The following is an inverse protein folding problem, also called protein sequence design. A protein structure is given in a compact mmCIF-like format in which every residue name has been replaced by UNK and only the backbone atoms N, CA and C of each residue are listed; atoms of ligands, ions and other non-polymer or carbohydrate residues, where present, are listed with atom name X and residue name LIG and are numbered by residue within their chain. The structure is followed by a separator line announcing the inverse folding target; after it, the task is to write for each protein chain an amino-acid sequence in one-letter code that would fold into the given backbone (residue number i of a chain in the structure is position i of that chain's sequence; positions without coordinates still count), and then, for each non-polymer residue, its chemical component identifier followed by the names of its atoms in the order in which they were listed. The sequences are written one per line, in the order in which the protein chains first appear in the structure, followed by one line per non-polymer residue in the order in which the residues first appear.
data_IF_355461425183
#
_entry.id   IF_355461425183
#
_cell.length_a   1.000
_cell.length_b   1.000
_cell.length_c   1.000
_cell.angle_alpha   90.00
_cell.angle_beta   90.00
_cell.angle_gamma   90.00
#
_symmetry.space_group_name_H-M   'P 1'
#
loop_
_entity.id
_entity.type
_entity.pdbx_description
1 polymer ?
#
# COMPACT_ATOMS: atom_id res chain seq x y z
N UNK A 1 -110.61 -107.75 0.25
CA UNK A 1 -109.47 -108.48 -0.15
C UNK A 1 -108.79 -107.64 1.21
N UNK A 2 -107.95 -109.28 2.08
CA UNK A 2 -106.99 -108.64 3.25
C UNK A 2 -106.12 -108.11 2.92
N UNK A 3 -105.39 -106.88 3.98
CA UNK A 3 -104.15 -107.48 4.77
C UNK A 3 -104.01 -106.29 5.52
N UNK A 4 -104.43 -105.79 6.80
CA UNK A 4 -103.36 -106.43 7.76
C UNK A 4 -102.20 -104.89 7.85
N UNK A 5 -102.69 -104.39 9.07
CA UNK A 5 -101.89 -103.66 9.27
C UNK A 5 -101.29 -103.66 11.28
N UNK A 6 -100.68 -104.46 11.77
CA UNK A 6 -100.92 -104.13 13.35
C UNK A 6 -100.60 -103.15 14.39
N UNK A 7 -101.87 -102.55 14.77
CA UNK A 7 -101.78 -101.72 15.84
C UNK A 7 -101.40 -102.63 16.91
N UNK A 8 -99.86 -101.98 16.95
CA UNK A 8 -98.86 -102.65 18.35
C UNK A 8 -99.51 -101.55 18.96
N UNK A 9 -100.12 -101.36 20.12
CA UNK A 9 -100.10 -100.60 21.22
C UNK A 9 -98.73 -100.64 22.12
N UNK A 10 -97.89 -99.50 21.94
CA UNK A 10 -96.71 -99.37 22.98
C UNK A 10 -97.25 -99.07 24.02
N UNK A 11 -97.04 -99.84 25.29
CA UNK A 11 -97.27 -99.07 26.51
C UNK A 11 -96.61 -97.51 26.43
N UNK A 12 -97.59 -96.61 26.97
CA UNK A 12 -96.89 -95.17 27.43
C UNK A 12 -96.28 -95.57 28.74
N UNK A 13 -95.58 -96.26 28.94
CA UNK A 13 -94.48 -95.97 30.19
C UNK A 13 -94.29 -94.63 30.29
N UNK A 14 -95.07 -93.87 31.02
CA UNK A 14 -94.47 -92.38 31.83
C UNK A 14 -92.91 -92.46 32.47
N UNK A 15 -92.46 -91.80 31.90
CA UNK A 15 -90.90 -91.47 32.59
C UNK A 15 -90.90 -91.75 33.73
N UNK A 16 -90.04 -92.01 34.82
CA UNK A 16 -90.76 -91.42 36.05
C UNK A 16 -89.57 -90.11 36.40
N UNK A 17 -90.56 -88.92 36.99
CA UNK A 17 -90.18 -87.82 37.20
C UNK A 17 -88.85 -87.89 37.56
N UNK A 18 -88.23 -88.31 37.95
CA UNK A 18 -86.69 -87.94 38.45
C UNK A 18 -86.10 -87.95 37.45
N UNK A 19 -85.90 -89.05 36.76
CA UNK A 19 -85.35 -89.23 35.16
C UNK A 19 -85.66 -87.95 34.58
N UNK A 20 -86.52 -87.59 33.95
CA UNK A 20 -87.35 -86.20 33.14
C UNK A 20 -86.66 -85.32 34.20
N UNK A 21 -86.27 -85.21 35.66
CA UNK A 21 -85.95 -83.87 35.53
C UNK A 21 -84.61 -83.46 35.76
N UNK A 22 -83.86 -84.91 36.30
CA UNK A 22 -82.51 -85.02 35.64
C UNK A 22 -82.41 -85.00 34.21
N UNK A 23 -82.84 -85.26 33.32
CA UNK A 23 -82.79 -85.28 31.87
C UNK A 23 -82.46 -83.66 31.48
N UNK A 24 -83.57 -83.06 32.18
CA UNK A 24 -83.64 -81.32 31.49
C UNK A 24 -82.56 -80.53 32.54
N UNK A 25 -82.52 -81.17 33.77
CA UNK A 25 -81.33 -80.42 34.25
C UNK A 25 -79.95 -80.79 32.99
N UNK A 26 -79.45 -81.98 33.00
CA UNK A 26 -78.40 -82.37 31.97
C UNK A 26 -78.31 -81.55 30.42
N UNK A 27 -79.92 -81.35 29.57
CA UNK A 27 -79.90 -80.53 28.89
C UNK A 27 -79.80 -78.71 29.40
N UNK A 28 -80.07 -78.30 30.09
CA UNK A 28 -79.93 -77.07 30.68
C UNK A 28 -78.16 -76.88 30.89
N UNK A 29 -77.44 -77.77 31.24
CA UNK A 29 -76.18 -77.99 31.67
C UNK A 29 -75.30 -78.06 30.21
N UNK A 30 -75.96 -78.38 29.20
CA UNK A 30 -75.36 -78.62 28.04
C UNK A 30 -75.64 -77.59 27.07
N UNK A 31 -76.31 -76.75 27.33
CA UNK A 31 -76.52 -75.71 26.78
C UNK A 31 -76.23 -74.62 27.42
N UNK A 32 -75.56 -74.48 28.57
CA UNK A 32 -74.88 -73.55 29.17
C UNK A 32 -73.23 -74.11 28.74
N UNK A 33 -72.64 -75.25 28.79
CA UNK A 33 -71.25 -75.43 28.21
C UNK A 33 -71.33 -74.97 26.63
N UNK A 34 -72.36 -74.83 26.16
CA UNK A 34 -72.28 -74.55 24.97
C UNK A 34 -72.34 -73.11 24.65
N UNK A 35 -73.08 -72.38 25.47
CA UNK A 35 -72.79 -71.34 25.21
C UNK A 35 -71.69 -70.47 25.73
N UNK A 36 -70.56 -71.05 26.50
CA UNK A 36 -69.14 -71.14 26.92
C UNK A 36 -68.85 -71.82 25.86
N UNK A 37 -68.72 -72.75 25.32
CA UNK A 37 -67.62 -72.83 24.21
C UNK A 37 -68.07 -71.78 22.66
N UNK A 38 -69.48 -71.51 22.78
CA UNK A 38 -69.22 -70.42 21.97
C UNK A 38 -68.63 -68.50 21.92
N UNK A 39 -68.63 -68.74 23.45
CA UNK A 39 -68.05 -67.07 23.89
C UNK A 39 -66.68 -67.47 23.67
N UNK A 40 -66.32 -68.57 23.92
CA UNK A 40 -64.17 -68.94 24.38
C UNK A 40 -63.59 -68.71 22.73
N UNK A 41 -64.76 -69.16 21.24
CA UNK A 41 -64.52 -69.42 20.46
C UNK A 41 -64.23 -68.12 19.59
N UNK A 42 -65.41 -67.01 19.96
CA UNK A 42 -65.65 -65.81 19.78
C UNK A 42 -64.28 -65.08 20.09
N UNK A 43 -64.19 -65.20 21.56
CA UNK A 43 -62.78 -64.33 22.33
C UNK A 43 -61.68 -65.23 20.78
N UNK A 44 -61.09 -66.17 21.29
CA UNK A 44 -60.20 -66.72 20.29
C UNK A 44 -60.02 -66.49 18.81
N UNK A 45 -60.89 -66.21 18.33
CA UNK A 45 -60.97 -65.07 17.07
C UNK A 45 -60.72 -63.64 17.04
N UNK A 46 -61.52 -63.06 18.09
CA UNK A 46 -61.03 -61.94 18.75
C UNK A 46 -59.31 -61.42 18.54
N UNK A 47 -58.51 -61.99 19.60
CA UNK A 47 -57.61 -62.29 19.68
C UNK A 47 -56.48 -62.74 18.53
N UNK A 48 -56.92 -63.70 17.73
CA UNK A 48 -56.30 -63.88 16.52
C UNK A 48 -56.28 -62.89 15.46
N UNK A 49 -57.48 -61.97 15.35
CA UNK A 49 -57.70 -60.42 14.66
C UNK A 49 -56.81 -59.54 15.45
N UNK A 50 -56.15 -59.19 16.67
CA UNK A 50 -55.43 -58.58 17.23
C UNK A 50 -54.27 -58.84 17.44
N UNK A 51 -53.98 -60.04 17.46
CA UNK A 51 -52.28 -60.68 16.96
C UNK A 51 -52.09 -60.08 15.64
N UNK A 52 -53.09 -60.69 14.65
CA UNK A 52 -52.62 -60.54 12.70
C UNK A 52 -52.20 -59.23 12.78
N UNK A 53 -52.91 -57.94 13.51
CA UNK A 53 -53.12 -56.59 13.63
C UNK A 53 -51.66 -55.99 14.13
N UNK A 54 -51.05 -56.63 15.42
CA UNK A 54 -50.19 -56.32 15.99
C UNK A 54 -48.95 -57.28 14.86
N UNK A 55 -48.84 -58.57 14.36
CA UNK A 55 -47.67 -58.81 13.33
C UNK A 55 -47.81 -57.66 12.41
N UNK A 56 -48.62 -57.50 11.56
CA UNK A 56 -48.77 -55.97 10.52
C UNK A 56 -48.03 -54.84 11.06
N UNK A 57 -48.53 -54.58 12.03
CA UNK A 57 -47.73 -53.20 12.69
C UNK A 57 -46.32 -53.23 12.74
N UNK A 58 -45.85 -54.61 13.18
CA UNK A 58 -44.34 -54.77 13.86
C UNK A 58 -44.03 -54.85 12.26
N UNK A 59 -44.45 -55.52 11.04
CA UNK A 59 -43.63 -55.62 10.06
C UNK A 59 -43.44 -54.50 9.35
N UNK A 60 -44.49 -53.42 9.30
CA UNK A 60 -45.24 -51.91 8.90
C UNK A 60 -43.28 -50.85 9.59
N UNK A 61 -43.21 -51.42 11.12
CA UNK A 61 -42.42 -50.47 11.45
C UNK A 61 -41.24 -50.62 11.35
N UNK A 62 -40.92 -52.19 10.93
CA UNK A 62 -39.42 -52.83 10.95
C UNK A 62 -38.86 -52.33 9.35
N UNK A 63 -40.09 -52.30 8.51
CA UNK A 63 -39.70 -51.55 6.82
C UNK A 63 -39.25 -50.32 6.95
N UNK A 64 -40.08 -49.71 7.94
CA UNK A 64 -39.67 -48.13 8.16
C UNK A 64 -38.46 -47.77 8.63
N UNK A 65 -38.34 -48.64 9.57
CA UNK A 65 -36.68 -48.30 10.85
C UNK A 65 -35.34 -48.76 9.68
N UNK A 66 -35.70 -50.06 9.20
CA UNK A 66 -35.01 -49.86 7.73
C UNK A 66 -34.77 -48.70 6.60
N UNK A 67 -35.63 -48.11 6.61
CA UNK A 67 -35.29 -46.85 5.36
C UNK A 67 -34.48 -46.09 6.14
N UNK A 68 -35.04 -45.68 7.79
CA UNK A 68 -34.39 -44.87 8.52
C UNK A 68 -32.82 -44.42 8.52
N UNK A 69 -32.55 -46.08 8.89
CA UNK A 69 -31.29 -46.60 8.99
C UNK A 69 -30.58 -46.48 7.68
N UNK A 70 -31.34 -46.87 6.64
CA UNK A 70 -30.50 -46.66 5.36
C UNK A 70 -30.03 -45.18 5.14
N UNK A 71 -31.15 -44.58 5.33
CA UNK A 71 -30.96 -42.65 5.31
C UNK A 71 -30.14 -42.31 5.86
N UNK A 72 -29.76 -42.44 7.32
CA UNK A 72 -28.75 -42.22 8.20
C UNK A 72 -27.79 -42.37 7.71
N UNK A 73 -27.43 -44.20 6.93
CA UNK A 73 -25.91 -43.77 6.49
C UNK A 73 -25.72 -43.20 5.08
N UNK A 74 -26.82 -42.63 4.62
CA UNK A 74 -26.35 -41.86 3.13
C UNK A 74 -26.45 -40.13 4.01
N UNK A 75 -26.87 -39.84 4.88
CA UNK A 75 -26.84 -38.28 5.59
C UNK A 75 -25.24 -38.33 5.81
N UNK A 76 -24.56 -39.31 6.96
CA UNK A 76 -23.39 -39.75 7.48
C UNK A 76 -22.48 -39.34 6.26
N UNK A 77 -22.11 -40.83 5.21
CA UNK A 77 -21.39 -40.34 3.66
C UNK A 77 -21.39 -39.26 3.34
N UNK A 78 -22.48 -38.29 3.00
CA UNK A 78 -22.66 -36.84 2.24
C UNK A 78 -22.05 -35.99 3.30
N UNK A 79 -21.98 -35.99 4.59
CA UNK A 79 -21.32 -35.21 5.65
C UNK A 79 -19.73 -35.57 5.69
N UNK A 80 -19.63 -36.60 5.78
CA UNK A 80 -18.13 -37.26 5.24
C UNK A 80 -17.45 -36.47 4.08
N UNK A 81 -18.35 -35.86 2.84
CA UNK A 81 -17.95 -35.47 1.53
C UNK A 81 -17.85 -34.40 1.93
N UNK A 82 -18.40 -33.78 2.27
CA UNK A 82 -18.92 -32.09 2.76
C UNK A 82 -17.74 -31.78 3.60
N UNK A 83 -17.38 -32.22 4.51
CA UNK A 83 -16.11 -32.27 5.61
C UNK A 83 -14.72 -31.99 4.54
N UNK A 84 -14.69 -33.14 3.96
CA UNK A 84 -13.25 -33.09 2.58
C UNK A 84 -13.29 -31.79 2.16
N UNK A 85 -14.51 -31.88 1.28
CA UNK A 85 -14.82 -30.37 0.52
C UNK A 85 -14.13 -29.08 1.21
N UNK A 86 -14.88 -28.80 2.31
CA UNK A 86 -14.12 -27.81 3.26
C UNK A 86 -12.54 -27.55 3.46
N UNK A 87 -12.11 -28.90 3.85
CA UNK A 87 -10.65 -29.20 4.06
C UNK A 87 -9.73 -28.74 2.86
N UNK A 88 -9.98 -29.25 1.63
CA UNK A 88 -9.65 -28.71 0.06
C UNK A 88 -9.63 -27.39 0.25
N UNK A 89 -11.37 -26.85 0.57
CA UNK A 89 -11.06 -24.79 0.13
C UNK A 89 -10.45 -24.08 1.29
N UNK A 90 -10.10 -24.96 2.11
CA UNK A 90 -9.44 -24.13 3.28
C UNK A 90 -7.53 -24.41 3.28
N UNK A 91 -7.35 -25.55 2.41
CA UNK A 91 -6.27 -25.42 2.17
C UNK A 91 -6.10 -24.72 1.00
N UNK A 92 -6.54 -24.37 0.25
CA UNK A 92 -6.43 -23.32 -0.93
C UNK A 92 -6.89 -22.17 -0.54
N UNK A 93 -7.75 -21.57 0.38
CA UNK A 93 -7.17 -19.96 1.17
C UNK A 93 -6.29 -19.97 1.38
N UNK A 94 -5.44 -20.61 2.40
CA UNK A 94 -4.16 -20.48 3.14
C UNK A 94 -3.35 -20.37 1.89
N UNK A 95 -3.28 -21.39 0.95
CA UNK A 95 -2.42 -21.11 -0.49
C UNK A 95 -2.39 -19.83 -0.91
N UNK A 96 -3.77 -19.76 -1.07
CA UNK A 96 -4.09 -17.87 -1.61
C UNK A 96 -3.39 -17.21 -0.85
N UNK A 97 -3.38 -17.07 0.32
CA UNK A 97 -2.97 -16.04 1.10
C UNK A 97 -1.35 -16.26 1.31
N UNK A 98 -0.80 -17.00 1.54
CA UNK A 98 0.76 -16.80 1.91
C UNK A 98 1.31 -16.28 0.39
N UNK A 99 0.39 -16.53 -0.80
CA UNK A 99 1.05 -16.31 -2.32
C UNK A 99 0.56 -14.95 -2.57
N UNK A 100 -0.49 -14.08 -2.04
CA UNK A 100 -0.59 -12.29 -1.96
C UNK A 100 0.26 -12.04 -0.60
N UNK A 101 0.32 -12.50 0.52
CA UNK A 101 1.44 -11.79 0.91
C UNK A 101 2.61 -11.83 0.67
N UNK A 102 3.73 -12.65 -0.03
CA UNK A 102 4.48 -12.58 -0.44
C UNK A 102 4.78 -11.64 -1.85
N UNK A 103 3.87 -11.50 -2.66
CA UNK A 103 3.70 -10.58 -3.59
C UNK A 103 3.93 -9.14 -3.14
N UNK A 104 3.13 -8.77 -2.31
CA UNK A 104 2.46 -7.61 -1.70
C UNK A 104 3.73 -6.62 -1.28
N UNK A 105 5.06 -6.81 -1.30
CA UNK A 105 6.22 -6.17 -0.31
C UNK A 105 6.94 -5.69 -1.44
N UNK A 106 7.27 -6.11 -2.29
CA UNK A 106 7.86 -5.57 -3.50
C UNK A 106 6.84 -4.16 -4.32
N UNK A 107 6.29 -4.58 -4.49
CA UNK A 107 4.80 -3.76 -5.44
C UNK A 107 4.43 -2.86 -4.56
N UNK A 108 4.31 -3.01 -3.32
CA UNK A 108 3.95 -2.06 -2.76
C UNK A 108 5.60 -0.88 -2.20
N UNK A 109 6.40 -1.13 -2.09
CA UNK A 109 8.13 -0.38 -2.30
C UNK A 109 7.87 0.25 -3.23
N UNK A 110 7.46 -0.37 -4.57
CA UNK A 110 8.07 0.15 -5.47
C UNK A 110 6.65 1.12 -5.84
N UNK A 111 5.79 1.29 -5.59
CA UNK A 111 4.57 2.25 -5.46
C UNK A 111 5.10 3.54 -4.28
N UNK A 112 5.24 3.35 -3.15
CA UNK A 112 6.05 4.11 -2.30
C UNK A 112 7.10 4.74 -2.52
N UNK A 113 7.87 4.31 -3.47
CA UNK A 113 9.01 4.65 -4.42
C UNK A 113 8.42 5.75 -5.30
N UNK A 114 7.63 4.72 -5.90
CA UNK A 114 7.20 6.17 -7.01
C UNK A 114 6.30 7.15 -7.04
N UNK A 115 5.70 7.27 -5.55
CA UNK A 115 4.77 8.48 -5.00
C UNK A 115 6.00 9.25 -4.20
N UNK A 116 7.38 8.68 -3.93
CA UNK A 116 8.84 9.62 -3.49
C UNK A 116 8.74 10.47 -4.02
N UNK A 117 9.29 9.71 -5.71
CA UNK A 117 9.43 10.40 -7.00
C UNK A 117 8.61 11.38 -7.67
N UNK A 118 7.79 11.24 -7.19
CA UNK A 118 6.70 12.20 -7.95
C UNK A 118 6.64 13.43 -7.24
N UNK A 119 6.50 12.89 -5.64
CA UNK A 119 6.73 14.06 -4.44
C UNK A 119 8.02 15.29 -4.77
N UNK A 120 9.02 14.61 -5.15
CA UNK A 120 10.23 14.97 -5.31
C UNK A 120 10.44 16.14 -6.43
N UNK A 121 10.00 15.29 -7.47
CA UNK A 121 9.99 16.14 -8.68
C UNK A 121 8.74 17.72 -8.49
N UNK A 122 7.78 17.60 -7.93
CA UNK A 122 6.84 18.54 -7.18
C UNK A 122 7.61 19.82 -6.60
N UNK A 123 8.07 18.84 -5.34
CA UNK A 123 8.80 19.85 -4.32
C UNK A 123 10.42 20.72 -5.58
N UNK A 124 10.84 20.07 -6.36
CA UNK A 124 12.00 20.80 -7.58
C UNK A 124 10.95 21.59 -8.19
N UNK A 125 10.04 21.35 -8.87
CA UNK A 125 9.26 22.41 -9.58
C UNK A 125 8.63 23.56 -8.55
N UNK A 126 8.08 23.26 -7.46
CA UNK A 126 8.25 24.43 -6.76
C UNK A 126 9.36 25.30 -6.26
N UNK A 127 10.32 24.80 -6.46
CA UNK A 127 11.81 25.18 -5.57
C UNK A 127 12.28 25.94 -6.88
N UNK A 128 11.95 25.48 -7.78
CA UNK A 128 12.33 26.48 -9.16
C UNK A 128 11.61 27.96 -9.49
N UNK A 129 10.26 27.61 -9.40
CA UNK A 129 9.04 28.61 -9.63
C UNK A 129 9.66 29.62 -8.80
N UNK A 130 9.59 29.40 -7.42
CA UNK A 130 9.45 30.35 -6.33
C UNK A 130 11.13 31.22 -6.54
N UNK A 131 11.98 30.33 -7.11
CA UNK A 131 13.55 31.03 -7.12
C UNK A 131 13.32 32.11 -8.38
N UNK A 132 13.15 31.77 -10.05
CA UNK A 132 12.86 32.47 -10.79
C UNK A 132 11.76 33.63 -10.41
N UNK A 133 10.29 33.14 -9.61
CA UNK A 133 9.69 34.66 -9.21
C UNK A 133 10.38 35.50 -8.60
N UNK A 134 11.05 35.15 -7.00
CA UNK A 134 12.07 35.91 -6.53
C UNK A 134 13.02 36.69 -7.43
N UNK A 135 13.88 35.88 -7.84
CA UNK A 135 15.06 36.60 -9.26
C UNK A 135 14.54 37.73 -10.00
N UNK A 136 13.02 37.09 -10.65
CA UNK A 136 12.08 37.49 -11.88
C UNK A 136 11.89 38.88 -10.52
N UNK A 137 11.55 39.32 -9.61
CA UNK A 137 10.50 40.63 -8.97
C UNK A 137 11.75 41.37 -9.24
N UNK A 138 13.17 41.17 -8.66
CA UNK A 138 14.69 41.99 -8.60
C UNK A 138 14.67 41.88 -10.36
N UNK A 139 14.46 41.49 -11.08
CA UNK A 139 14.83 41.75 -12.42
C UNK A 139 16.16 41.24 -12.98
N UNK A 140 16.53 39.69 -12.25
CA UNK A 140 17.89 39.24 -12.20
C UNK A 140 17.55 37.90 -12.94
N UNK A 141 18.92 37.64 -13.77
CA UNK A 141 18.97 36.06 -14.38
C UNK A 141 19.58 35.39 -13.47
N UNK A 142 20.38 35.61 -12.25
CA UNK A 142 20.98 35.16 -11.33
C UNK A 142 21.75 35.69 -9.95
N UNK A 143 21.74 35.34 -8.82
CA UNK A 143 22.11 36.31 -7.58
C UNK A 143 23.29 35.94 -7.41
N UNK A 144 24.39 35.66 -8.28
CA UNK A 144 25.49 36.22 -8.22
C UNK A 144 25.46 37.99 -8.93
N UNK A 145 24.61 38.20 -9.26
CA UNK A 145 24.55 39.83 -9.87
C UNK A 145 24.34 40.55 -9.23
N UNK A 146 24.00 40.28 -7.59
CA UNK A 146 23.15 41.14 -6.64
C UNK A 146 24.27 42.23 -6.43
N UNK A 147 24.05 43.38 -6.79
CA UNK A 147 24.99 44.80 -6.79
C UNK A 147 24.32 45.36 -4.89
N UNK A 148 25.08 45.99 -4.53
CA UNK A 148 24.86 46.71 -3.64
C UNK A 148 23.59 48.15 -3.64
N UNK A 149 22.36 47.55 -2.65
CA UNK A 149 21.66 48.97 -2.98
C UNK A 149 21.92 50.43 -2.54
N UNK A 150 21.22 51.64 -3.05
CA UNK A 150 20.85 52.58 -2.34
C UNK A 150 20.18 52.45 -0.90
N UNK A 151 21.04 52.70 0.30
CA UNK A 151 19.83 52.47 1.31
C UNK A 151 19.10 53.60 1.56
N UNK A 152 17.55 53.43 1.82
CA UNK A 152 16.54 53.83 1.95
C UNK A 152 14.71 53.25 1.55
N UNK A 153 15.08 52.49 0.45
CA UNK A 153 14.12 51.74 -0.16
C UNK A 153 14.02 50.40 -0.58
N UNK A 154 13.07 49.71 -0.63
CA UNK A 154 12.81 48.35 -0.54
C UNK A 154 11.95 48.23 -2.20
N UNK A 155 12.27 48.89 -2.97
CA UNK A 155 11.35 48.98 -4.39
C UNK A 155 11.85 50.28 -4.80
N UNK A 156 12.23 49.91 -6.35
CA UNK A 156 12.82 50.81 -7.15
C UNK A 156 12.41 50.85 -8.57
N UNK A 157 11.76 51.93 -8.88
CA UNK A 157 10.95 51.92 -10.26
C UNK A 157 11.74 51.39 -11.32
N UNK A 158 11.16 50.67 -12.03
CA UNK A 158 11.59 50.06 -13.20
C UNK A 158 12.09 50.59 -14.21
N UNK A 159 12.92 51.35 -15.04
CA UNK A 159 13.46 51.98 -15.73
C UNK A 159 13.10 51.48 -17.20
N UNK A 160 13.52 49.95 -17.27
CA UNK A 160 13.19 49.06 -18.48
C UNK A 160 11.37 49.62 -18.90
N UNK A 161 10.72 49.60 -17.81
CA UNK A 161 8.98 49.59 -18.35
C UNK A 161 8.37 51.40 -18.34
N UNK A 162 9.57 51.72 -18.24
CA UNK A 162 9.78 53.90 -18.54
C UNK A 162 8.94 54.01 -17.11
N UNK A 163 9.08 53.34 -15.42
CA UNK A 163 9.12 53.40 -14.45
C UNK A 163 7.25 53.21 -13.66
N UNK A 164 6.91 52.11 -14.69
CA UNK A 164 5.35 51.81 -14.95
C UNK A 164 5.62 50.84 -13.53
N UNK A 165 6.76 49.84 -13.64
CA UNK A 165 6.76 48.83 -12.35
C UNK A 165 7.66 48.98 -11.65
N UNK A 166 7.80 48.45 -10.06
CA UNK A 166 8.23 48.26 -9.41
C UNK A 166 9.11 47.07 -9.52
N UNK A 167 10.63 47.13 -9.07
CA UNK A 167 11.75 46.21 -8.52
C UNK A 167 12.17 45.92 -7.45
N UNK A 168 12.13 44.75 -7.20
CA UNK A 168 11.72 44.16 -5.21
C UNK A 168 13.84 44.38 -5.36
N UNK A 169 13.84 45.31 -4.77
CA UNK A 169 15.70 45.11 -3.54
C UNK A 169 15.77 45.26 -2.23
N UNK A 170 15.88 43.71 -2.07
CA UNK A 170 15.95 43.40 -0.69
C UNK A 170 17.60 43.76 -0.37
N UNK A 171 17.50 43.92 1.09
CA UNK A 171 18.38 44.52 2.01
C UNK A 171 19.20 43.39 2.05
N UNK A 172 20.11 42.53 1.62
CA UNK A 172 21.17 41.58 2.17
C UNK A 172 21.97 42.16 3.44
N UNK A 173 22.06 42.88 3.32
CA UNK A 173 23.05 43.21 4.53
C UNK A 173 22.29 43.42 6.19
N UNK A 174 21.19 43.27 5.41
CA UNK A 174 19.97 43.19 7.22
C UNK A 174 19.56 41.94 7.03
N UNK A 175 18.73 41.25 8.21
CA UNK A 175 18.25 39.72 8.87
C UNK A 175 17.12 40.19 7.73
N UNK A 176 16.70 38.15 7.56
CA UNK A 176 15.23 38.38 7.45
C UNK A 176 14.19 39.37 7.87
N UNK A 177 13.76 39.53 9.09
CA UNK A 177 12.70 40.12 10.07
C UNK A 177 12.89 41.53 9.52
N UNK A 178 14.12 42.13 9.47
CA UNK A 178 13.98 43.36 9.15
C UNK A 178 13.92 43.86 7.83
N UNK A 179 13.57 42.69 6.30
CA UNK A 179 13.12 42.78 5.41
C UNK A 179 11.41 43.14 5.10
N UNK A 180 11.03 43.12 6.03
CA UNK A 180 9.50 42.10 6.09
C UNK A 180 8.48 43.21 5.37
N UNK A 181 9.24 44.63 4.97
CA UNK A 181 8.22 45.74 3.78
C UNK A 181 7.87 44.81 2.57
N UNK A 182 8.78 43.84 2.19
CA UNK A 182 8.14 43.65 0.58
C UNK A 182 7.41 42.32 1.29
N UNK A 183 7.44 41.67 1.94
CA UNK A 183 7.13 40.25 2.49
C UNK A 183 5.56 39.93 1.67
N UNK A 184 4.46 40.58 1.80
CA UNK A 184 3.00 40.64 1.67
C UNK A 184 3.24 40.87 0.44
N UNK A 185 3.86 41.55 -0.17
CA UNK A 185 3.85 42.26 -1.59
C UNK A 185 4.04 40.75 -2.56
N UNK A 186 5.35 40.43 -2.17
CA UNK A 186 5.66 39.44 -2.76
C UNK A 186 5.44 38.01 -2.96
N UNK A 187 4.87 37.69 -2.03
CA UNK A 187 3.55 36.14 -1.82
C UNK A 187 2.55 36.69 -2.63
N UNK A 188 2.12 38.05 -2.63
CA UNK A 188 0.90 38.55 -3.69
C UNK A 188 1.30 38.21 -5.18
N UNK A 189 2.53 38.67 -5.17
CA UNK A 189 3.21 38.56 -6.51
C UNK A 189 3.57 37.11 -7.52
N UNK A 190 3.74 36.53 -6.10
CA UNK A 190 3.74 35.17 -6.50
C UNK A 190 2.55 34.20 -7.05
N UNK A 191 1.38 34.78 -6.37
CA UNK A 191 0.13 34.13 -6.28
C UNK A 191 -0.53 34.73 -7.41
N UNK A 192 -0.08 35.86 -7.89
CA UNK A 192 -0.54 36.31 -9.49
C UNK A 192 0.06 36.15 -10.60
N UNK A 193 1.60 36.03 -10.50
CA UNK A 193 2.46 35.52 -11.70
C UNK A 193 3.29 34.19 -11.88
N UNK A 194 2.78 33.41 -10.85
CA UNK A 194 3.52 31.93 -10.53
C UNK A 194 3.77 31.39 -12.24
N UNK A 195 2.13 31.32 -12.58
CA UNK A 195 2.14 30.90 -13.72
C UNK A 195 2.76 31.04 -15.50
N UNK A 196 2.96 32.71 -15.10
CA UNK A 196 3.92 33.42 -16.09
C UNK A 196 5.31 32.96 -16.05
N UNK A 197 6.00 32.66 -14.69
CA UNK A 197 7.43 32.46 -14.35
C UNK A 197 7.57 31.02 -14.45
N UNK A 198 6.73 30.16 -14.41
CA UNK A 198 6.61 28.79 -14.76
C UNK A 198 5.21 28.45 -15.28
N UNK A 199 5.70 27.46 -16.11
CA UNK A 199 4.38 27.06 -16.66
C UNK A 199 4.30 25.61 -15.88
N UNK A 200 3.98 25.03 -15.46
CA UNK A 200 4.10 23.82 -14.71
C UNK A 200 3.32 24.42 -13.24
N UNK A 201 3.31 25.52 -13.07
CA UNK A 201 2.77 26.29 -11.86
C UNK A 201 1.26 26.32 -11.78
N UNK A 202 0.78 24.94 -12.02
CA UNK A 202 -1.02 25.47 -11.85
C UNK A 202 -1.57 26.54 -10.64
N UNK A 203 -2.53 27.06 -11.41
CA UNK A 203 -2.97 27.68 -10.13
C UNK A 203 -3.92 26.90 -9.19
N UNK A 204 -4.09 25.84 -9.18
CA UNK A 204 -4.76 24.67 -8.47
C UNK A 204 -3.48 24.36 -7.48
N UNK A 205 -1.98 24.00 -7.75
CA UNK A 205 -0.90 23.83 -6.93
C UNK A 205 -0.78 25.04 -6.46
N UNK A 206 -0.85 26.46 -6.87
CA UNK A 206 -0.52 27.54 -5.87
C UNK A 206 -1.73 27.46 -4.79
N UNK A 207 -2.71 27.40 -4.82
CA UNK A 207 -3.71 26.69 -3.73
C UNK A 207 -3.32 26.10 -2.77
N UNK A 208 -3.32 24.79 -3.09
CA UNK A 208 -2.58 24.12 -2.31
C UNK A 208 -1.04 24.49 -0.78
N UNK A 209 -0.61 25.82 -1.39
CA UNK A 209 0.49 25.85 -0.77
C UNK A 209 -0.35 27.53 0.36
N UNK A 210 -0.10 27.21 1.74
CA UNK A 210 -0.26 28.67 2.36
C UNK A 210 0.68 29.64 1.88
N UNK A 211 0.21 30.68 2.92
CA UNK A 211 1.33 32.06 2.64
C UNK A 211 2.43 31.84 3.79
N UNK A 212 2.38 31.45 4.30
CA UNK A 212 3.19 30.88 5.53
C UNK A 212 4.67 30.11 4.70
N UNK A 213 4.05 28.98 4.28
CA UNK A 213 5.08 28.57 3.12
C UNK A 213 5.94 28.93 2.20
N UNK A 214 5.09 29.95 1.18
CA UNK A 214 5.42 30.52 0.03
C UNK A 214 6.82 31.87 0.74
N UNK A 215 6.66 32.33 2.21
CA UNK A 215 7.59 33.05 3.11
C UNK A 215 8.05 32.25 3.36
N UNK A 216 8.11 30.79 4.11
CA UNK A 216 9.44 29.94 4.47
C UNK A 216 10.09 29.62 3.42
N UNK A 217 10.22 29.34 2.19
CA UNK A 217 10.86 29.04 0.69
C UNK A 217 11.53 30.66 0.26
N UNK A 218 10.83 31.86 0.08
CA UNK A 218 11.35 33.41 0.21
C UNK A 218 12.44 33.20 1.27
N UNK A 219 12.55 32.86 2.49
CA UNK A 219 13.61 33.40 3.20
C UNK A 219 14.46 32.35 3.52
N UNK A 220 14.25 31.35 2.50
CA UNK A 220 15.76 30.49 2.40
C UNK A 220 16.33 30.96 1.35
N UNK A 221 15.91 31.56 -0.05
CA UNK A 221 16.07 32.27 -1.29
C UNK A 221 16.85 33.90 -0.54
N UNK A 222 16.35 34.03 0.11
CA UNK A 222 16.64 35.53 0.62
C UNK A 222 18.41 34.78 1.69
N UNK A 223 18.26 34.05 2.12
CA UNK A 223 19.50 33.68 3.00
C UNK A 223 20.20 33.08 2.13
N UNK A 224 20.40 32.49 0.80
CA UNK A 224 21.17 32.32 0.11
C UNK A 224 21.73 33.32 -0.81
N UNK A 225 20.83 34.20 -1.02
CA UNK A 225 20.96 35.68 -1.93
C UNK A 225 22.08 36.60 -0.59
N UNK A 226 21.93 36.50 0.75
CA UNK A 226 22.58 37.12 1.25
C UNK A 226 23.52 36.36 1.60
N UNK A 227 24.20 35.03 1.39
CA UNK A 227 25.46 34.18 1.48
C UNK A 227 26.14 34.36 0.06
N UNK A 228 25.17 34.78 -1.14
CA UNK A 228 26.03 35.18 -1.94
C UNK A 228 26.38 36.34 -2.65
N UNK A 229 25.47 37.58 -1.52
CA UNK A 229 26.25 38.50 -1.50
C UNK A 229 27.50 38.97 -0.55
N UNK A 230 27.40 37.86 0.35
CA UNK A 230 28.43 38.17 1.10
C UNK A 230 29.87 37.67 0.45
N UNK A 231 29.74 36.00 0.21
CA UNK A 231 30.47 35.65 -1.07
C UNK A 231 30.97 36.92 -1.82
N UNK A 232 30.37 37.47 -2.46
CA UNK A 232 30.56 38.54 -3.83
C UNK A 232 31.89 39.58 -3.43
N UNK A 233 31.29 39.97 -2.08
CA UNK A 233 32.07 40.98 -1.47
C UNK A 233 33.70 40.40 -0.47
N UNK A 234 33.82 39.47 -0.46
CA UNK A 234 35.04 38.78 -0.23
C UNK A 234 36.51 39.07 -0.82
N UNK A 235 37.68 39.86 -0.42
CA UNK A 235 38.79 40.35 -1.25
C UNK A 235 38.93 38.87 -1.88
N UNK A 236 39.63 39.34 -3.32
CA UNK A 236 39.74 38.49 -4.47
C UNK A 236 40.66 37.21 -4.16
N UNK A 237 41.79 37.56 -2.93
CA UNK A 237 42.73 36.03 -2.76
C UNK A 237 41.59 35.37 -1.74
N UNK A 238 40.71 35.62 -1.04
CA UNK A 238 39.83 35.05 0.05
C UNK A 238 38.83 33.78 -1.18
N UNK A 239 38.87 34.29 -2.61
CA UNK A 239 37.71 33.88 -3.35
C UNK A 239 38.97 32.99 -4.49
N UNK A 240 39.79 32.77 -4.09
CA UNK A 240 40.55 32.03 -5.20
C UNK A 240 41.13 30.84 -4.24
N UNK A 241 41.30 31.25 -2.55
CA UNK A 241 40.54 30.22 -1.68
C UNK A 241 39.85 29.04 -1.92
N UNK A 242 38.50 29.51 -1.74
CA UNK A 242 37.40 29.16 -1.01
C UNK A 242 37.39 28.51 -3.10
N UNK A 243 37.83 28.93 -4.16
CA UNK A 243 37.70 28.44 -5.29
C UNK A 243 38.35 27.16 -5.63
N UNK A 244 39.38 27.28 -4.83
CA UNK A 244 40.47 26.17 -4.56
C UNK A 244 39.87 24.93 -3.86
N UNK A 245 39.25 25.12 -2.87
CA UNK A 245 38.64 24.01 -1.72
C UNK A 245 37.02 23.58 -2.50
N UNK A 246 36.81 24.66 -3.59
CA UNK A 246 35.57 23.76 -4.14
C UNK A 246 36.20 22.83 -5.03
N UNK A 247 36.85 23.50 -5.97
CA UNK A 247 37.64 22.33 -7.23
C UNK A 247 37.97 21.15 -6.73
N UNK A 248 38.57 21.40 -5.42
CA UNK A 248 39.20 19.80 -4.58
C UNK A 248 38.18 19.25 -4.03
N UNK A 249 37.15 19.64 -3.68
CA UNK A 249 35.95 18.69 -2.99
C UNK A 249 34.86 18.58 -4.64
N UNK A 250 35.15 18.97 -5.62
CA UNK A 250 33.95 18.47 -6.56
C UNK A 250 35.07 17.50 -7.58
N UNK A 251 36.35 17.27 -6.81
CA UNK A 251 37.31 15.86 -7.70
C UNK A 251 37.32 15.24 -6.82
N UNK A 252 37.08 15.11 -5.33
CA UNK A 252 37.11 14.09 -4.43
C UNK A 252 35.55 13.40 -5.06
N UNK A 253 34.50 14.15 -5.00
CA UNK A 253 33.09 13.48 -5.50
C UNK A 253 33.32 12.93 -6.46
N UNK A 254 33.96 13.39 -7.57
CA UNK A 254 34.13 12.58 -9.34
C UNK A 254 35.02 11.30 -9.00
N UNK A 255 36.21 11.24 -7.97
CA UNK A 255 36.65 10.11 -7.95
C UNK A 255 35.64 9.13 -7.13
N UNK A 256 34.92 9.74 -6.32
CA UNK A 256 34.15 8.47 -5.16
C UNK A 256 33.15 7.96 -6.09
N UNK A 257 32.39 9.02 -7.31
CA UNK A 257 32.07 7.99 -8.66
C UNK A 257 32.30 7.44 -9.16
N UNK A 258 33.66 7.94 -9.75
CA UNK A 258 33.77 6.88 -10.69
C UNK A 258 34.29 5.56 -10.60
N UNK A 259 34.67 5.29 -8.55
CA UNK A 259 35.29 4.45 -8.30
C UNK A 259 34.00 3.39 -7.60
N UNK A 260 32.93 4.30 -7.78
CA UNK A 260 31.55 3.36 -7.67
C UNK A 260 31.01 2.79 -8.93
N UNK A 261 31.10 3.64 -10.02
CA UNK A 261 31.09 3.26 -11.48
C UNK A 261 31.92 1.90 -11.31
N UNK A 262 33.35 1.73 -11.34
CA UNK A 262 33.84 0.81 -11.80
C UNK A 262 33.68 -0.26 -10.67
N UNK A 263 33.36 -0.21 -9.54
CA UNK A 263 32.99 -1.35 -8.79
C UNK A 263 31.73 -2.04 -8.73
N UNK A 264 30.63 -1.42 -9.78
CA UNK A 264 29.73 -1.51 -9.84
C UNK A 264 29.93 -2.70 -11.39
N UNK A 265 30.34 -2.23 -12.77
CA UNK A 265 31.20 -2.74 -13.83
C UNK A 265 31.74 -4.03 -13.60
N UNK A 266 32.74 -4.23 -12.71
CA UNK A 266 33.22 -5.46 -12.08
C UNK A 266 32.39 -6.29 -11.52
N UNK A 267 31.28 -6.15 -11.24
CA UNK A 267 30.56 -6.91 -10.47
C UNK A 267 30.91 -7.01 -8.37
N UNK A 268 31.80 -6.08 -8.75
CA UNK A 268 32.21 -6.12 -6.69
C UNK A 268 31.39 -5.05 -6.09
N UNK A 269 30.37 -4.98 -6.00
CA UNK A 269 29.08 -4.26 -5.88
C UNK A 269 29.10 -4.54 -4.85
N UNK A 270 28.61 -5.92 -4.12
CA UNK A 270 28.09 -6.56 -3.00
C UNK A 270 28.93 -6.36 -2.10
N UNK A 271 28.73 -5.97 -0.59
CA UNK A 271 28.94 -5.33 0.77
C UNK A 271 30.57 -6.26 1.02
N UNK A 272 29.93 -8.02 0.62
CA UNK A 272 31.42 -8.67 0.79
C UNK A 272 32.32 -8.25 0.13
N UNK A 273 32.95 -7.30 -0.63
CA UNK A 273 33.84 -6.72 -0.98
C UNK A 273 34.14 -5.59 -1.02
N UNK A 274 33.61 -5.32 0.10
CA UNK A 274 33.67 -3.29 0.75
C UNK A 274 35.17 -3.36 1.50
N UNK A 275 35.70 -4.50 2.02
CA UNK A 275 37.48 -4.53 2.18
C UNK A 275 38.31 -4.18 1.16
N UNK A 276 38.01 -4.25 -0.43
CA UNK A 276 38.88 -4.41 -1.03
C UNK A 276 38.82 -2.64 -1.41
N UNK A 277 38.20 -2.19 -1.10
CA UNK A 277 38.08 -1.04 -1.39
C UNK A 277 38.52 0.01 0.01
N UNK A 278 38.94 -0.48 1.08
CA UNK A 278 39.26 -0.05 2.57
C UNK A 278 40.28 0.60 2.06
N UNK A 279 40.98 1.75 3.23
CA UNK A 279 42.01 2.82 2.82
C UNK A 279 43.82 1.86 2.96
N UNK A 280 42.89 -0.04 3.73
CA UNK A 280 44.17 -0.62 4.38
C UNK A 280 44.37 -1.53 2.75
N UNK A 281 43.38 -1.46 1.71
CA UNK A 281 43.65 -2.48 1.04
C UNK A 281 43.95 -2.09 -0.10
N UNK A 282 43.99 -1.01 -0.80
CA UNK A 282 44.22 -0.10 -2.12
C UNK A 282 45.75 0.15 -1.81
N UNK A 283 46.32 -0.18 -0.67
CA UNK A 283 48.05 0.15 -1.28
C UNK A 283 48.88 -0.68 -2.12
N UNK A 284 48.75 -0.35 -3.29
CA UNK A 284 50.18 -0.87 -4.16
C UNK A 284 51.63 -0.10 -5.03
N UNK A 285 51.60 0.78 -3.29
CA UNK A 285 52.86 1.40 -3.93
C UNK A 285 53.97 1.32 -1.99
N UNK A 286 54.90 0.70 -2.25
CA UNK A 286 55.25 0.68 -0.83
C UNK A 286 56.29 1.96 -0.19
N UNK A 287 55.62 2.51 0.59
CA UNK A 287 56.22 3.74 1.24
C UNK A 287 55.53 4.13 2.47
N UNK A 288 54.72 3.64 2.93
CA UNK A 288 54.56 4.08 4.22
C UNK A 288 54.98 3.04 5.25
N UNK A 289 56.06 3.09 5.26
CA UNK A 289 57.00 2.96 6.84
C UNK A 289 57.27 3.71 7.61
N UNK A 290 56.68 4.37 8.35
CA UNK A 290 57.15 4.97 9.81
C UNK A 290 56.25 6.58 10.13
N UNK A 291 55.57 6.28 11.06
CA UNK A 291 54.87 7.18 12.10
C UNK A 291 55.10 8.48 11.85
N UNK A 292 54.67 9.31 11.03
CA UNK A 292 54.85 10.64 10.62
C UNK A 292 52.84 10.92 10.34
N UNK A 293 53.02 11.74 11.33
CA UNK A 293 51.58 12.00 11.54
C UNK A 293 51.67 13.35 10.57
N UNK A 294 52.10 13.97 9.75
CA UNK A 294 51.98 14.95 8.98
C UNK A 294 52.47 14.60 6.90
N UNK A 295 52.58 13.52 6.91
CA UNK A 295 52.34 13.03 5.67
C UNK A 295 50.98 13.20 5.03
N UNK A 296 50.90 14.66 4.56
CA UNK A 296 50.12 14.80 3.47
C UNK A 296 50.83 14.21 1.79
N UNK A 297 50.20 12.94 1.73
CA UNK A 297 50.39 12.56 0.42
C UNK A 297 49.49 13.68 -0.54
N UNK A 298 49.92 14.21 -0.76
CA UNK A 298 49.63 15.53 -2.04
C UNK A 298 50.38 14.73 -2.86
N UNK A 299 49.68 14.52 -4.25
CA UNK A 299 50.05 14.49 -5.44
C UNK A 299 50.89 15.52 -6.22
N UNK A 300 52.50 14.68 -6.43
CA UNK A 300 52.83 16.13 -6.57
C UNK A 300 52.81 16.74 -7.95
N UNK A 301 52.17 15.95 -8.41
CA UNK A 301 51.86 16.22 -10.27
C UNK A 301 50.50 16.99 -10.00
N UNK A 302 49.61 17.18 -9.29
CA UNK A 302 48.48 18.06 -9.81
C UNK A 302 48.66 19.27 -9.00
N UNK A 303 49.01 19.93 -8.47
CA UNK A 303 50.14 21.22 -8.34
C UNK A 303 50.94 22.34 -9.04
N UNK A 304 51.04 21.71 -10.07
CA UNK A 304 51.92 22.45 -11.18
C UNK A 304 51.30 23.07 -12.16
N UNK A 305 49.60 23.31 -12.20
CA UNK A 305 48.92 24.35 -12.63
C UNK A 305 49.13 25.67 -13.04
N UNK A 306 50.37 25.60 -13.52
CA UNK A 306 50.52 27.62 -13.65
C UNK A 306 49.49 28.27 -13.58
N UNK A 307 50.14 29.18 -12.38
CA UNK A 307 49.24 30.41 -11.91
C UNK A 307 48.71 30.93 -13.16
N UNK A 308 47.10 30.90 -13.18
CA UNK A 308 46.68 31.53 -14.59
C UNK A 308 46.46 33.00 -14.07
N UNK A 309 47.63 33.83 -14.92
CA UNK A 309 48.04 34.82 -14.89
C UNK A 309 46.80 35.76 -14.86
N UNK A 310 46.03 36.58 -13.95
CA UNK A 310 44.40 37.18 -13.62
C UNK A 310 44.41 37.98 -14.50
N UNK A 311 45.50 38.86 -15.01
CA UNK A 311 45.56 39.50 -16.47
C UNK A 311 45.01 38.73 -17.65
N UNK A 312 45.07 37.81 -17.39
CA UNK A 312 44.72 37.06 -19.31
C UNK A 312 43.29 37.10 -18.74
N UNK A 313 42.37 36.69 -17.85
CA UNK A 313 41.12 35.85 -17.84
C UNK A 313 40.49 37.58 -17.85
N UNK A 314 40.93 38.87 -17.34
CA UNK A 314 40.09 39.82 -17.56
C UNK A 314 40.20 40.28 -18.58
N UNK A 315 41.05 40.16 -19.95
CA UNK A 315 41.11 40.41 -21.12
C UNK A 315 40.02 39.63 -21.89
N UNK A 316 39.66 38.30 -21.61
CA UNK A 316 38.30 37.68 -22.18
C UNK A 316 36.97 38.18 -21.84
N UNK A 317 36.74 38.80 -21.00
CA UNK A 317 35.28 39.61 -19.75
C UNK A 317 35.12 41.12 -20.96
N UNK A 318 36.64 41.22 -21.56
CA UNK A 318 36.21 42.57 -22.28
C UNK A 318 36.22 42.16 -24.02
N UNK A 319 35.40 41.43 -24.77
CA UNK A 319 34.87 40.69 -25.80
C UNK A 319 34.36 42.27 -26.44
N UNK A 320 34.56 43.23 -26.99
CA UNK A 320 34.23 44.57 -26.92
C UNK A 320 32.87 44.08 -28.57
N UNK A 321 31.90 43.75 -28.43
CA UNK A 321 30.89 44.00 -29.18
C UNK A 321 30.99 45.26 -29.99
N UNK A 322 31.81 45.81 -30.63
CA UNK A 322 31.80 46.86 -31.81
C UNK A 322 30.82 46.62 -32.93
N UNK A 323 29.48 46.85 -32.41
CA UNK A 323 28.50 47.42 -32.98
C UNK A 323 28.41 48.59 -33.61
N UNK A 324 29.26 48.68 -34.77
CA UNK A 324 29.64 49.63 -35.85
C UNK A 324 27.98 49.92 -36.68
N UNK A 325 27.73 51.21 -35.78
CA UNK A 325 26.31 51.71 -36.60
C UNK A 325 26.80 51.79 -37.92
N UNK A 326 25.97 51.42 -39.15
CA UNK A 326 26.27 52.09 -40.36
C UNK A 326 25.02 52.93 -40.55
N UNK A 327 25.35 54.36 -40.22
CA UNK A 327 24.74 55.40 -40.95
C UNK A 327 23.86 55.34 -42.67
N UNK A 328 22.79 54.94 -43.07
CA UNK A 328 21.92 55.05 -43.83
C UNK A 328 21.39 56.65 -43.92
N UNK A 329 22.32 57.34 -45.15
CA UNK A 329 21.93 58.81 -45.45
C UNK A 329 20.73 57.69 -46.67
N UNK A 330 20.30 58.69 -47.18
CA UNK A 330 19.30 58.96 -48.42
C UNK A 330 18.54 57.55 -48.82
#
# INVERSE_FOLDING_TARGET
MQLASMQIMAPKAGMPKVFTDKLTGMESHCAQLQTIIDNLQQKNRQTDERLNKLESTITELSAENQKLKNEAVNLTSLLSQQTAALSVMQGAISAQNNATVNVAPEARAAMDEAAAAEQNLQDNIWNTAIRKMFTGAMRMEDMSALQPMQKGSWFVPDEVTGGKGMLLCPDFTLQWKQNEGWHKWLVSFVRSNGFTFDPHLTAQFLETKTDKDILLRLKELFKNGKDAYKKARKPVEQLAIIRRAERQQAHKKEKVNQKKTVRTEAGLDDPRWDYLFEKDYQSTDDSNNGNDADCKAGDPDTDGEKDINPAAMAMQRHGYRMVTCTAGEA
#
